data_IF_260739059769
#
_entry.id   IF_260739059769
#
_cell.length_a   1.000
_cell.length_b   1.000
_cell.length_c   1.000
_cell.angle_alpha   90.00
_cell.angle_beta   90.00
_cell.angle_gamma   90.00
#
_symmetry.space_group_name_H-M   'P 1'
#
loop_
_entity.id
_entity.type
_entity.pdbx_description
1 polymer ?
#
# COMPACT_ATOMS: atom_id res chain seq x y z
N UNK A 1 23.91 10.78 -5.12
CA UNK A 1 23.23 8.89 -4.78
C UNK A 1 21.70 8.85 -4.99
N UNK A 2 21.27 7.66 -6.09
CA UNK A 2 20.33 7.47 -6.41
C UNK A 2 19.73 6.52 -5.80
N UNK A 3 18.19 6.53 -5.17
CA UNK A 3 17.67 5.19 -4.12
C UNK A 3 16.67 4.33 -5.00
N UNK A 4 16.81 3.43 -5.05
CA UNK A 4 16.07 2.18 -5.88
C UNK A 4 14.82 2.58 -5.84
N UNK A 5 14.34 3.05 -4.82
CA UNK A 5 12.56 3.34 -4.40
C UNK A 5 12.99 4.61 -3.21
N UNK A 6 12.56 5.87 -3.76
CA UNK A 6 12.49 7.07 -3.46
C UNK A 6 11.50 8.13 -2.86
N UNK A 7 10.82 6.98 -2.23
CA UNK A 7 10.10 7.84 -0.75
C UNK A 7 10.71 8.11 -0.09
N UNK A 8 10.18 8.97 0.82
CA UNK A 8 10.43 9.87 1.63
C UNK A 8 11.17 9.09 2.85
N UNK A 9 10.32 8.10 3.17
CA UNK A 9 10.61 7.30 4.56
C UNK A 9 12.03 6.67 4.11
N UNK A 10 12.24 6.28 2.94
CA UNK A 10 13.74 5.56 2.18
C UNK A 10 14.53 6.32 2.38
N UNK A 11 14.43 7.80 2.35
CA UNK A 11 15.46 8.84 1.96
C UNK A 11 16.16 8.96 3.62
N UNK A 12 14.79 9.04 4.48
CA UNK A 12 15.04 9.06 5.94
C UNK A 12 16.10 8.24 6.58
N UNK A 13 15.67 6.71 6.20
CA UNK A 13 15.97 5.53 7.14
C UNK A 13 17.66 5.60 5.71
N UNK A 14 18.08 5.57 4.76
CA UNK A 14 19.09 5.63 3.91
C UNK A 14 19.96 6.71 5.01
N UNK A 15 19.88 7.77 5.27
CA UNK A 15 20.58 8.63 5.82
C UNK A 15 21.23 7.95 7.28
N UNK A 16 19.85 7.96 7.90
CA UNK A 16 20.20 6.85 9.23
C UNK A 16 21.13 5.89 9.04
N UNK A 17 20.95 5.07 8.12
CA UNK A 17 22.01 4.12 7.89
C UNK A 17 23.60 4.39 7.13
N UNK A 18 23.92 4.99 6.29
CA UNK A 18 24.96 5.92 5.82
C UNK A 18 25.60 6.57 7.01
N UNK A 19 24.79 7.39 8.20
CA UNK A 19 25.44 7.86 9.19
C UNK A 19 26.10 6.87 10.32
N UNK A 20 25.56 5.72 10.23
CA UNK A 20 25.93 4.56 11.14
C UNK A 20 27.20 4.06 10.57
N UNK A 21 27.06 3.30 8.81
CA UNK A 21 28.23 2.94 8.82
C UNK A 21 29.47 4.19 8.24
N UNK A 22 29.18 5.26 8.54
CA UNK A 22 30.02 6.31 8.00
C UNK A 22 30.80 5.91 10.01
N UNK A 23 30.00 5.50 10.75
CA UNK A 23 30.60 5.92 11.93
C UNK A 23 31.46 4.50 12.41
N UNK A 24 31.14 3.12 11.77
CA UNK A 24 31.48 1.99 11.48
C UNK A 24 32.75 2.24 10.11
N UNK A 25 33.16 3.40 9.99
CA UNK A 25 34.29 3.18 9.04
C UNK A 25 34.32 3.29 7.36
N UNK A 26 33.10 2.60 6.97
CA UNK A 26 32.48 2.90 5.57
C UNK A 26 33.18 4.08 4.86
N UNK A 27 33.80 3.95 3.75
CA UNK A 27 34.09 5.49 3.08
C UNK A 27 32.76 5.83 2.22
N UNK A 28 33.21 7.37 1.35
CA UNK A 28 31.90 7.50 1.09
C UNK A 28 31.47 6.81 -0.63
N UNK A 29 32.71 6.05 -1.00
CA UNK A 29 31.87 5.21 -2.25
C UNK A 29 30.83 3.63 -2.04
N UNK A 30 31.66 3.31 -0.94
CA UNK A 30 31.28 1.92 0.04
C UNK A 30 29.57 3.07 0.31
N UNK A 31 29.20 3.72 0.88
CA UNK A 31 28.48 4.16 1.08
C UNK A 31 27.12 4.47 0.09
N UNK A 32 27.75 5.01 -1.12
CA UNK A 32 27.05 5.66 -2.53
C UNK A 32 26.49 3.74 -3.09
N UNK A 33 27.46 3.21 -3.00
CA UNK A 33 27.23 1.45 -3.87
C UNK A 33 26.05 1.34 -2.61
N UNK A 34 26.67 0.54 -1.63
CA UNK A 34 25.16 0.42 -0.95
C UNK A 34 24.11 0.78 -0.96
N UNK A 35 23.50 2.26 -0.77
CA UNK A 35 22.62 2.54 -1.21
C UNK A 35 22.13 2.29 -2.64
N UNK A 36 22.59 2.75 -3.73
CA UNK A 36 22.24 2.63 -4.92
C UNK A 36 21.80 1.21 -5.38
N UNK A 37 22.27 0.41 -4.73
CA UNK A 37 22.07 -0.83 -4.72
C UNK A 37 21.03 -1.45 -4.03
N UNK A 38 20.55 -0.89 -3.51
CA UNK A 38 19.35 -1.49 -2.43
C UNK A 38 18.33 -1.42 -3.01
N UNK A 39 17.19 -2.25 -3.21
CA UNK A 39 16.11 -2.63 -4.34
C UNK A 39 15.00 -2.85 -3.05
N UNK A 40 15.01 -2.09 -1.71
CA UNK A 40 14.14 -2.13 -1.39
C UNK A 40 13.87 -3.50 0.18
N UNK A 41 12.76 -3.15 0.60
CA UNK A 41 12.44 -4.52 1.70
C UNK A 41 11.32 -4.65 1.54
N UNK A 42 11.09 -6.20 1.41
CA UNK A 42 10.18 -6.92 1.31
C UNK A 42 8.50 -6.04 1.69
N UNK A 43 7.39 -5.78 1.53
CA UNK A 43 6.50 -4.78 2.31
C UNK A 43 6.51 -3.46 2.84
N UNK A 44 7.53 -3.00 2.13
CA UNK A 44 7.97 -1.92 2.80
C UNK A 44 8.28 -0.72 1.27
N UNK A 45 6.96 -0.32 0.68
CA UNK A 45 6.91 0.24 -0.60
C UNK A 45 7.09 -0.65 -1.98
N UNK A 46 6.83 -1.87 -1.60
CA UNK A 46 7.72 -2.90 -2.31
C UNK A 46 6.60 -2.85 -4.03
N UNK A 47 7.29 -2.60 -5.10
CA UNK A 47 6.91 -2.21 -6.25
C UNK A 47 6.89 -4.10 -6.87
N UNK A 48 6.16 -4.44 -7.14
CA UNK A 48 5.46 -5.62 -7.69
C UNK A 48 5.61 -5.24 -9.29
N UNK A 49 4.71 -4.79 -9.90
CA UNK A 49 4.63 -4.15 -11.08
C UNK A 49 4.82 -2.72 -11.32
N UNK A 50 5.50 -2.57 -12.69
CA UNK A 50 5.94 -1.11 -13.20
C UNK A 50 6.10 -0.87 -14.69
N UNK A 51 4.58 -0.74 -15.12
CA UNK A 51 4.38 -0.84 -16.60
C UNK A 51 3.65 0.58 -16.37
N UNK A 52 3.85 1.25 -17.65
CA UNK A 52 2.74 2.25 -18.27
C UNK A 52 1.52 2.46 -18.05
N UNK A 53 0.94 1.53 -18.27
CA UNK A 53 -0.46 1.28 -17.03
C UNK A 53 -1.00 0.81 -15.96
N UNK A 54 -0.09 0.25 -15.48
CA UNK A 54 -0.14 -0.12 -14.16
C UNK A 54 0.52 0.26 -13.53
N UNK A 55 0.83 0.14 -11.94
CA UNK A 55 1.50 -0.06 -10.89
C UNK A 55 0.78 -0.83 -9.95
N UNK A 56 1.85 -1.71 -9.48
CA UNK A 56 0.99 -2.50 -8.22
C UNK A 56 2.36 -2.54 -7.00
N UNK A 57 1.50 -1.69 -6.00
CA UNK A 57 3.11 -1.64 -4.74
C UNK A 57 2.01 -2.57 -3.63
N UNK A 58 2.62 -3.23 -2.67
CA UNK A 58 2.72 -3.61 -1.38
C UNK A 58 3.13 -3.05 -0.21
N UNK A 59 2.48 -2.44 0.68
CA UNK A 59 3.68 -1.97 1.78
C UNK A 59 2.55 -2.58 3.27
N UNK A 60 3.23 -2.28 4.45
CA UNK A 60 3.20 -3.31 5.56
C UNK A 60 2.36 -2.69 6.86
N UNK A 61 2.52 -0.92 5.97
CA UNK A 61 1.33 -0.02 6.48
C UNK A 61 0.13 -0.76 6.92
N UNK A 62 0.04 -0.45 8.43
CA UNK A 62 -1.20 -0.82 8.93
C UNK A 62 -1.83 -0.04 10.33
N UNK A 63 -1.16 1.75 10.80
CA UNK A 63 -1.45 2.37 11.52
C UNK A 63 -2.04 3.67 10.22
N UNK A 64 -2.80 4.50 11.09
CA UNK A 64 -2.91 5.78 10.22
C UNK A 64 -1.72 6.40 9.78
N UNK A 65 -1.07 7.00 10.30
CA UNK A 65 0.21 7.60 9.82
C UNK A 65 1.35 6.88 9.08
N UNK A 66 1.03 5.82 9.27
CA UNK A 66 2.16 4.81 8.25
C UNK A 66 1.33 4.63 6.38
N UNK A 67 0.16 4.66 6.88
CA UNK A 67 -0.88 4.82 5.96
C UNK A 67 -0.97 6.07 4.61
N UNK A 68 -0.73 6.75 5.66
CA UNK A 68 -0.84 8.83 5.35
C UNK A 68 0.72 8.68 4.37
N UNK A 69 1.88 8.38 5.12
CA UNK A 69 2.65 8.38 4.35
C UNK A 69 2.92 7.73 3.20
N UNK A 70 2.78 6.70 3.10
CA UNK A 70 2.10 5.42 2.09
C UNK A 70 1.50 5.92 0.79
N UNK A 71 0.20 6.62 0.67
CA UNK A 71 -0.21 7.19 0.26
C UNK A 71 0.62 8.39 -0.52
N UNK A 72 0.92 9.26 0.67
CA UNK A 72 1.30 10.49 -0.04
C UNK A 72 2.59 10.20 -0.56
N UNK A 73 3.29 9.14 -0.83
CA UNK A 73 4.61 9.02 -1.53
C UNK A 73 3.90 8.57 -2.89
N UNK A 74 2.73 7.51 -2.67
CA UNK A 74 1.90 7.09 -4.44
C UNK A 74 1.39 8.08 -5.01
N UNK A 75 0.49 9.22 -3.83
CA UNK A 75 0.23 10.88 -5.13
C UNK A 75 1.18 11.13 -5.32
N UNK A 76 2.48 11.41 -4.75
CA UNK A 76 3.57 11.86 -5.19
C UNK A 76 4.73 11.44 -6.47
N UNK A 77 4.52 10.33 -6.45
CA UNK A 77 5.22 9.46 -7.84
C UNK A 77 4.36 8.83 -8.99
N UNK A 78 2.63 9.23 -8.79
CA UNK A 78 1.45 8.83 -9.86
C UNK A 78 0.54 9.95 -9.30
N UNK A 79 1.35 11.16 -9.93
CA UNK A 79 -0.34 12.34 -9.47
C UNK A 79 -1.32 12.19 -10.60
N UNK A 80 -1.50 11.44 -11.50
CA UNK A 80 -2.33 11.46 -12.68
C UNK A 80 -3.00 10.12 -12.79
N UNK A 81 -2.57 8.97 -11.92
CA UNK A 81 -2.77 7.75 -12.07
C UNK A 81 -4.18 8.08 -11.06
N UNK A 82 -5.21 6.74 -11.35
CA UNK A 82 -6.38 6.11 -10.27
C UNK A 82 -5.91 5.10 -9.75
N UNK A 83 -6.25 5.84 -7.98
CA UNK A 83 -5.71 4.80 -7.03
C UNK A 83 -6.66 4.09 -6.50
N UNK A 84 -6.17 2.79 -6.17
CA UNK A 84 -7.17 1.65 -5.97
C UNK A 84 -6.46 1.36 -4.56
N UNK A 85 -6.79 1.19 -3.88
CA UNK A 85 -6.46 0.84 -1.93
C UNK A 85 -7.20 -0.19 -1.88
N UNK A 86 -6.51 -1.35 -1.73
CA UNK A 86 -6.67 -2.73 -0.66
C UNK A 86 -6.30 -2.64 0.66
N UNK A 87 -7.19 -2.27 1.66
CA UNK A 87 -6.69 -2.40 3.19
C UNK A 87 -7.07 -3.37 3.91
N UNK A 88 -6.42 -4.26 4.71
CA UNK A 88 -6.76 -5.12 5.76
C UNK A 88 -6.42 -4.17 6.77
N UNK A 89 -7.64 -3.85 7.27
CA UNK A 89 -7.46 -3.45 9.01
C UNK A 89 -6.69 -4.71 9.82
N UNK A 90 -5.63 -4.41 10.66
CA UNK A 90 -4.86 -5.18 11.85
C UNK A 90 -5.16 -4.90 13.20
N UNK A 91 -6.02 -5.87 13.93
CA UNK A 91 -7.03 -5.65 15.52
C UNK A 91 -7.84 -5.04 15.56
N UNK A 92 -8.52 -5.40 15.83
CA UNK A 92 -10.01 -4.98 16.07
C UNK A 92 -10.18 -3.64 17.27
N UNK A 93 -9.16 -3.60 18.20
CA UNK A 93 -8.94 -2.46 18.79
C UNK A 93 -8.18 -1.71 18.28
N UNK A 94 -7.47 -1.60 17.57
CA UNK A 94 -7.04 -0.39 16.78
C UNK A 94 -8.14 0.14 15.96
N UNK A 95 -8.26 -1.08 14.76
CA UNK A 95 -9.35 -0.69 13.78
C UNK A 95 -10.65 0.87 14.98
N UNK A 96 -11.32 0.01 16.02
CA UNK A 96 -11.95 1.20 16.82
C UNK A 96 -11.22 2.08 17.40
N UNK A 97 -10.21 2.15 17.98
CA UNK A 97 -9.59 3.46 18.67
C UNK A 97 -8.57 4.44 17.24
N UNK A 98 -8.57 3.73 16.36
CA UNK A 98 -8.53 5.13 15.35
C UNK A 98 -9.26 4.78 13.61
N UNK A 99 -10.19 4.94 13.88
CA UNK A 99 -11.52 4.47 13.12
C UNK A 99 -11.20 5.65 12.16
N UNK A 100 -11.57 6.96 12.93
CA UNK A 100 -11.77 8.27 12.31
C UNK A 100 -10.31 8.62 11.37
N UNK A 101 -9.19 8.42 12.09
CA UNK A 101 -7.99 8.60 10.97
C UNK A 101 -8.06 7.74 9.97
N UNK A 102 -8.23 6.53 10.00
CA UNK A 102 -8.32 5.74 9.07
C UNK A 102 -9.36 5.98 7.97
N UNK A 103 -10.32 6.52 8.12
CA UNK A 103 -11.46 6.54 7.79
C UNK A 103 -10.87 8.04 6.66
N UNK A 104 -10.32 9.42 7.29
CA UNK A 104 -9.47 10.40 6.88
C UNK A 104 -8.84 9.95 5.67
N UNK A 105 -7.77 8.96 6.19
CA UNK A 105 -6.46 8.95 5.46
C UNK A 105 -6.89 8.04 4.00
N UNK A 106 -8.05 7.09 4.03
CA UNK A 106 -8.50 6.23 3.44
C UNK A 106 -9.44 6.94 2.13
N UNK A 107 -9.83 7.78 2.82
CA UNK A 107 -11.04 8.88 2.09
C UNK A 107 -10.10 9.47 0.92
N UNK A 108 -8.33 9.41 1.17
CA UNK A 108 -8.03 10.43 0.29
C UNK A 108 -7.61 9.65 -1.81
N UNK A 109 -7.99 8.18 -1.32
CA UNK A 109 -8.37 7.54 -2.67
C UNK A 109 -8.96 7.47 -3.34
N UNK A 110 -9.04 7.44 -4.12
CA UNK A 110 -10.72 7.11 -5.57
C UNK A 110 -11.28 5.91 -5.12
N UNK A 111 -10.80 4.89 -5.02
CA UNK A 111 -11.42 3.45 -4.73
C UNK A 111 -11.05 2.78 -3.23
N UNK A 112 -11.13 2.79 -2.77
CA UNK A 112 -10.97 1.78 -1.30
C UNK A 112 -11.80 0.82 -1.69
N UNK A 113 -11.06 -0.90 -1.30
CA UNK A 113 -11.67 -2.02 -1.03
C UNK A 113 -10.76 -2.39 0.80
N UNK A 114 -11.90 -2.74 1.54
CA UNK A 114 -11.62 -3.12 2.81
C UNK A 114 -11.85 -5.04 2.51
N UNK A 115 -10.59 -5.78 3.36
CA UNK A 115 -11.04 -6.72 3.88
C UNK A 115 -11.72 -6.62 5.03
N UNK A 116 -11.85 -8.08 5.63
CA UNK A 116 -12.39 -8.11 7.03
C UNK A 116 -11.45 -8.22 7.71
N UNK A 117 -11.22 -7.75 9.04
CA UNK A 117 -10.29 -7.43 10.05
C UNK A 117 -9.53 -8.60 10.12
N UNK A 118 -8.60 -8.24 10.04
CA UNK A 118 -7.56 -9.74 10.91
C UNK A 118 -7.26 -9.41 11.98
N UNK A 119 -7.75 -10.37 12.87
CA UNK A 119 -8.03 -10.33 14.53
C UNK A 119 -6.63 -10.51 15.19
N UNK A 120 -5.21 -11.32 14.61
CA UNK A 120 -4.13 -11.71 15.18
C UNK A 120 -4.81 -12.27 16.33
N UNK A 121 -4.50 -12.15 17.40
CA UNK A 121 -4.75 -12.60 18.89
C UNK A 121 -5.75 -12.39 19.19
N UNK A 122 -6.52 -11.56 18.91
CA UNK A 122 -7.72 -10.66 19.32
C UNK A 122 -8.98 -11.13 18.73
N UNK A 123 -10.30 -11.36 20.22
CA UNK A 123 -11.78 -11.51 20.41
C UNK A 123 -12.28 -10.74 19.45
N UNK A 124 -13.62 -10.91 18.62
CA UNK A 124 -14.44 -9.63 17.98
C UNK A 124 -14.63 -8.36 19.03
N UNK A 125 -14.87 -7.56 18.62
CA UNK A 125 -15.32 -6.27 19.62
C UNK A 125 -16.34 -6.06 18.90
N UNK A 126 -17.72 -6.34 19.06
CA UNK A 126 -19.33 -6.02 18.96
C UNK A 126 -19.07 -4.62 18.33
N UNK A 127 -19.79 -4.71 16.79
CA UNK A 127 -20.03 -3.42 16.24
C UNK A 127 -19.05 -2.71 15.87
N UNK A 128 -17.29 -3.38 15.67
CA UNK A 128 -16.28 -3.44 15.17
C UNK A 128 -16.12 -4.32 13.82
N UNK A 129 -16.46 -3.52 12.68
CA UNK A 129 -16.33 -4.40 11.40
C UNK A 129 -15.69 -3.92 10.60
N UNK A 130 -15.17 -4.40 8.90
CA UNK A 130 -14.69 -3.53 7.97
C UNK A 130 -15.76 -2.77 7.17
N UNK A 131 -17.21 -3.07 7.32
CA UNK A 131 -18.26 -2.70 7.13
C UNK A 131 -18.49 -1.00 8.17
N UNK A 132 -18.21 -1.40 9.05
CA UNK A 132 -18.52 -0.39 10.07
C UNK A 132 -17.76 0.69 9.82
N UNK A 133 -16.01 0.37 9.88
CA UNK A 133 -14.86 0.90 9.23
C UNK A 133 -15.04 2.23 7.63
N UNK A 134 -15.74 1.46 7.02
CA UNK A 134 -16.32 1.75 5.20
C UNK A 134 -17.52 2.59 5.34
N UNK A 135 -18.65 2.50 6.79
CA UNK A 135 -19.37 3.43 6.79
C UNK A 135 -18.95 5.31 7.20
N UNK A 136 -17.58 5.00 7.15
CA UNK A 136 -16.66 6.39 7.78
C UNK A 136 -15.72 7.07 6.88
N UNK A 137 -16.14 6.35 5.79
CA UNK A 137 -15.22 6.77 4.67
C UNK A 137 -15.78 7.80 4.19
N UNK A 138 -15.53 8.95 2.99
CA UNK A 138 -16.49 9.96 2.55
C UNK A 138 -16.97 9.53 1.60
N UNK A 139 -17.84 10.18 1.14
CA UNK A 139 -18.97 10.16 0.25
C UNK A 139 -18.19 10.04 -1.17
N UNK A 140 -17.37 10.76 -1.54
CA UNK A 140 -16.29 10.86 -2.69
C UNK A 140 -15.53 9.39 -3.40
N UNK A 141 -15.33 8.67 -2.28
CA UNK A 141 -14.63 7.68 -2.36
C UNK A 141 -15.25 6.60 -2.93
N UNK A 142 -14.64 5.42 -3.68
CA UNK A 142 -15.72 4.31 -4.47
C UNK A 142 -15.34 3.25 -3.01
N UNK A 143 -16.27 2.83 -2.55
CA UNK A 143 -16.13 2.07 -1.61
C UNK A 143 -16.22 0.73 -1.58
N UNK A 144 -15.34 -0.69 -1.50
CA UNK A 144 -16.27 -2.34 -1.43
C UNK A 144 -15.73 -2.76 -0.53
N UNK A 145 -16.60 -4.27 -0.16
CA UNK A 145 -15.84 -4.53 0.90
C UNK A 145 -15.59 -6.11 -0.18
N UNK A 146 -14.46 -6.63 -0.23
CA UNK A 146 -14.22 -7.97 -0.43
C UNK A 146 -13.26 -9.19 0.28
N UNK A 147 -13.91 -10.58 0.17
CA UNK A 147 -12.73 -11.15 0.72
C UNK A 147 -11.78 -11.52 0.12
N UNK A 148 -10.16 -11.91 0.56
CA UNK A 148 -9.24 -11.83 0.25
C UNK A 148 -9.24 -12.53 -1.25
N UNK A 149 -9.75 -13.74 -1.03
CA UNK A 149 -9.54 -14.97 -1.96
C UNK A 149 -10.14 -14.46 -3.63
N UNK A 150 -10.74 -13.25 -3.82
CA UNK A 150 -11.60 -12.79 -4.68
C UNK A 150 -10.77 -11.28 -5.23
N UNK A 151 -10.19 -10.78 -4.29
CA UNK A 151 -9.81 -9.50 -4.72
C UNK A 151 -9.18 -9.51 -5.85
N UNK A 152 -8.02 -9.94 -6.39
CA UNK A 152 -7.36 -9.88 -7.45
C UNK A 152 -7.91 -9.83 -8.99
N UNK A 153 -9.23 -11.12 -8.57
CA UNK A 153 -10.44 -10.66 -9.76
C UNK A 153 -10.90 -9.55 -9.92
N UNK A 154 -11.59 -8.98 -8.80
CA UNK A 154 -12.34 -7.91 -8.36
C UNK A 154 -10.89 -6.68 -9.19
N UNK A 155 -9.98 -6.73 -9.08
CA UNK A 155 -8.76 -6.10 -9.41
C UNK A 155 -8.29 -5.85 -10.80
N UNK A 156 -8.62 -6.95 -11.60
CA UNK A 156 -8.54 -6.75 -12.55
C UNK A 156 -9.32 -6.48 -13.44
N UNK A 157 -10.80 -6.78 -12.95
CA UNK A 157 -11.91 -5.93 -13.61
C UNK A 157 -11.72 -4.65 -13.45
N UNK A 158 -11.54 -3.94 -12.39
CA UNK A 158 -11.07 -2.56 -12.53
C UNK A 158 -10.27 -1.98 -13.23
N UNK A 159 -9.15 -2.74 -13.17
CA UNK A 159 -8.25 -2.42 -14.21
C UNK A 159 -8.57 -2.13 -15.70
N UNK A 160 -9.28 -3.45 -16.06
CA UNK A 160 -9.78 -3.01 -17.20
C UNK A 160 -10.95 -1.90 -17.69
N UNK A 161 -11.58 -1.91 -16.67
CA UNK A 161 -12.55 -0.66 -16.92
C UNK A 161 -12.23 0.69 -17.13
N UNK A 162 -11.30 1.15 -16.34
CA UNK A 162 -10.09 2.58 -15.87
C UNK A 162 -9.47 2.39 -17.06
N UNK A 163 -8.65 1.39 -17.42
CA UNK A 163 -7.77 1.42 -19.23
C UNK A 163 -8.98 2.17 -19.92
N UNK A 164 -10.03 1.17 -20.09
CA UNK A 164 -10.93 1.79 -21.39
C UNK A 164 -11.60 3.13 -21.02
N UNK A 165 -11.88 3.77 -19.67
CA UNK A 165 -11.64 5.63 -19.81
C UNK A 165 -10.54 5.96 -19.73
N UNK A 166 -9.25 5.44 -20.45
CA UNK A 166 -7.87 6.19 -20.58
C UNK A 166 -7.23 6.57 -19.20
N UNK A 167 -7.52 6.07 -18.27
CA UNK A 167 -6.89 6.19 -16.80
C UNK A 167 -5.91 5.04 -16.42
N UNK A 168 -5.00 5.50 -16.34
CA UNK A 168 -3.36 4.22 -15.91
C UNK A 168 -3.99 4.59 -14.38
N UNK A 169 -3.35 3.22 -13.97
CA UNK A 169 -3.61 2.73 -12.69
C UNK A 169 -2.73 2.64 -11.90
N UNK A 170 -2.68 2.68 -10.31
CA UNK A 170 -2.12 2.28 -9.05
C UNK A 170 -3.02 1.42 -8.24
N UNK A 171 -2.23 0.43 -7.76
CA UNK A 171 -2.98 -0.52 -7.23
C UNK A 171 -1.86 -0.92 -5.75
N UNK A 172 -2.81 -0.32 -4.65
CA UNK A 172 -1.67 -0.13 -3.54
C UNK A 172 -2.25 -1.34 -2.33
N UNK A 173 -1.68 -2.36 -2.13
CA UNK A 173 -2.23 -3.38 -0.75
C UNK A 173 -1.55 -2.77 0.79
N UNK A 174 -2.11 -2.81 1.40
CA UNK A 174 -1.70 -2.29 2.81
C UNK A 174 -2.25 -3.04 4.22
N UNK A 175 -1.41 -3.94 4.69
CA UNK A 175 -1.77 -4.33 6.09
C UNK A 175 -0.94 -5.26 6.82
N UNK A 176 -0.92 -5.44 7.78
CA UNK A 176 -0.15 -6.55 8.57
C UNK A 176 -0.41 -7.97 8.87
N UNK A 177 -1.70 -8.14 7.80
CA UNK A 177 -2.03 -9.61 8.22
C UNK A 177 -1.86 -10.36 7.27
N UNK A 178 -2.63 -11.08 6.49
CA UNK A 178 -2.82 -11.89 5.59
C UNK A 178 -3.09 -11.65 4.60
N UNK A 179 -2.78 -9.89 4.14
CA UNK A 179 -3.11 -9.67 2.58
C UNK A 179 -2.24 -10.15 1.94
N UNK A 180 -0.77 -10.58 2.57
CA UNK A 180 0.43 -10.51 1.80
C UNK A 180 0.35 -11.97 1.05
N UNK A 181 -0.20 -12.88 1.49
CA UNK A 181 -0.88 -14.05 0.70
C UNK A 181 -1.29 -13.55 -0.44
N UNK A 182 -2.00 -12.25 -0.85
CA UNK A 182 -2.64 -12.33 -2.00
C UNK A 182 -2.14 -11.75 -3.30
N UNK A 183 -0.92 -11.06 -2.26
CA UNK A 183 0.39 -10.62 -3.73
C UNK A 183 0.50 -11.33 -5.06
N UNK A 184 0.94 -12.58 -4.88
CA UNK A 184 1.05 -13.08 -6.25
C UNK A 184 -0.12 -13.36 -6.76
N UNK A 185 -1.29 -13.47 -6.52
CA UNK A 185 -2.88 -13.40 -7.35
C UNK A 185 -2.71 -12.11 -7.97
N UNK A 186 -3.09 -11.29 -7.20
CA UNK A 186 -3.12 -9.73 -7.33
C UNK A 186 -2.58 -9.57 -9.01
N UNK A 187 -0.85 -9.39 -8.36
CA UNK A 187 0.15 -9.49 -9.40
C UNK A 187 0.04 -10.07 -10.73
N UNK A 188 -0.04 -11.63 -10.90
CA UNK A 188 -0.73 -12.42 -12.11
C UNK A 188 -2.02 -12.28 -12.16
N UNK A 189 -2.55 -11.70 -11.30
CA UNK A 189 -4.08 -10.77 -12.32
C UNK A 189 -4.31 -9.64 -12.97
N UNK A 190 -3.00 -9.06 -12.11
CA UNK A 190 -2.71 -7.04 -12.91
C UNK A 190 -2.12 -7.38 -14.47
N UNK A 191 -1.06 -8.45 -14.10
CA UNK A 191 -0.38 -8.44 -15.36
C UNK A 191 -0.87 -9.56 -16.71
N UNK A 192 -2.22 -10.40 -16.38
CA UNK A 192 -2.53 -11.16 -17.30
C UNK A 192 -3.35 -10.45 -18.44
N UNK A 193 -2.48 -10.79 -19.91
CA UNK A 193 -3.01 -9.88 -21.08
C UNK A 193 -2.83 -8.38 -20.99
N UNK A 194 -1.97 -7.95 -20.21
CA UNK A 194 -1.96 -6.62 -20.46
C UNK A 194 -0.50 -5.88 -20.71
N UNK A 195 -0.02 -7.15 -20.25
CA UNK A 195 1.87 -7.23 -20.98
C UNK A 195 1.87 -8.44 -21.68
#
# INVERSE_FOLDING_TARGET
IRLGVPVMVNVENSVAAMAVAWLMGATAEELRSGVESFLGVRRRFDVHVNAPQVSYIDDYAHHPQELAATIQSVKTLYPDRYVIAVFQPHLYSRTRDFADDFARVLSEMDEVVLLPIYPAREEPIAGVTSEWLMGRLGDEVKKVLAEPNVVGKYLRLRLKQCLAKGQNVVVLTMGAGDIDQQVEDIKRNLTYKIL
#
